data_IF_075532843002
#
_entry.id   IF_075532843002
#
_cell.length_a   1.000
_cell.length_b   1.000
_cell.length_c   1.000
_cell.angle_alpha   90.00
_cell.angle_beta   90.00
_cell.angle_gamma   90.00
#
_symmetry.space_group_name_H-M   'P 1'
#
loop_
_entity.id
_entity.type
_entity.pdbx_description
1 polymer ?
#
# COMPACT_ATOMS: atom_id res chain seq x y z
N UNK A 1 -12.15 5.14 19.12
CA UNK A 1 -10.55 4.13 18.02
C UNK A 1 -9.72 5.46 17.60
N UNK A 2 -9.25 5.94 17.54
CA UNK A 2 -8.35 6.70 17.10
C UNK A 2 -6.86 5.86 16.08
N UNK A 3 -6.29 6.45 15.46
CA UNK A 3 -5.54 6.10 14.14
C UNK A 3 -5.06 7.12 13.39
N UNK A 4 -3.91 7.48 13.95
CA UNK A 4 -2.67 8.56 13.45
C UNK A 4 -2.35 7.68 12.05
N UNK A 5 -2.42 8.42 10.75
CA UNK A 5 -1.53 7.67 9.38
C UNK A 5 -0.83 9.21 8.95
N UNK A 6 0.24 9.10 8.45
CA UNK A 6 0.91 9.96 7.40
C UNK A 6 1.07 9.48 6.01
N UNK A 7 0.93 10.61 5.21
CA UNK A 7 0.96 10.40 3.65
C UNK A 7 2.30 10.59 2.95
N UNK A 8 2.45 10.23 1.67
CA UNK A 8 3.27 10.30 0.99
C UNK A 8 4.18 12.00 1.45
N UNK A 9 3.29 12.93 1.34
CA UNK A 9 3.63 14.43 1.29
C UNK A 9 4.17 14.44 3.00
N UNK A 10 4.00 13.73 4.31
CA UNK A 10 4.25 14.24 5.23
C UNK A 10 3.49 15.38 5.69
N UNK A 11 1.98 14.51 5.71
CA UNK A 11 0.84 15.25 5.62
C UNK A 11 0.09 14.12 6.80
N UNK A 12 -0.34 14.73 8.22
CA UNK A 12 -0.80 14.25 9.11
C UNK A 12 -2.22 13.95 8.43
N UNK A 13 -2.91 12.43 9.22
CA UNK A 13 -4.45 11.77 9.23
C UNK A 13 -4.46 11.83 10.42
N UNK A 14 -5.58 12.20 11.11
CA UNK A 14 -6.28 11.72 12.34
C UNK A 14 -7.01 10.98 12.24
N UNK A 15 -7.28 10.17 12.28
CA UNK A 15 -8.98 9.57 11.95
C UNK A 15 -9.34 8.81 13.43
N UNK A 16 -10.15 9.44 13.61
CA UNK A 16 -11.26 9.18 14.74
C UNK A 16 -12.74 8.04 14.59
N UNK A 17 -13.01 7.05 15.10
CA UNK A 17 -14.17 6.48 15.53
C UNK A 17 -14.89 6.55 16.65
N UNK A 18 -16.11 7.00 16.69
CA UNK A 18 -16.96 7.09 17.85
C UNK A 18 -18.06 6.81 17.49
N UNK A 19 -18.91 5.72 18.67
CA UNK A 19 -20.21 5.26 18.66
C UNK A 19 -21.27 6.24 19.60
N UNK A 20 -20.50 6.57 21.18
CA UNK A 20 -20.84 7.25 22.36
C UNK A 20 -21.22 8.87 21.49
N UNK A 21 -22.81 9.15 21.98
CA UNK A 21 -22.88 11.13 22.20
C UNK A 21 -21.62 11.34 22.66
N UNK A 22 -21.47 12.59 22.54
CA UNK A 22 -20.38 13.07 22.93
C UNK A 22 -20.59 14.85 22.81
N UNK A 23 -20.97 15.60 24.05
CA UNK A 23 -21.89 16.63 23.83
C UNK A 23 -20.27 17.88 23.16
N UNK A 24 -19.49 17.70 23.68
CA UNK A 24 -18.19 18.39 23.59
C UNK A 24 -17.24 18.09 22.46
N UNK A 25 -18.01 17.35 21.54
CA UNK A 25 -17.25 16.41 20.29
C UNK A 25 -16.30 17.43 19.09
N UNK A 26 -17.38 18.91 19.21
CA UNK A 26 -16.42 19.75 18.02
C UNK A 26 -14.97 20.10 19.08
N UNK A 27 -15.14 20.23 20.31
CA UNK A 27 -13.91 20.39 21.18
C UNK A 27 -12.83 19.80 20.65
N UNK A 28 -13.16 18.05 21.09
CA UNK A 28 -12.18 17.39 21.18
C UNK A 28 -11.46 17.53 19.58
N UNK A 29 -12.57 17.26 18.31
CA UNK A 29 -11.70 17.31 17.06
C UNK A 29 -11.07 18.43 17.02
N UNK A 30 -11.41 19.76 17.74
CA UNK A 30 -10.40 20.70 17.67
C UNK A 30 -9.09 20.57 18.62
N UNK A 31 -9.42 20.05 19.84
CA UNK A 31 -8.22 19.21 20.73
C UNK A 31 -7.16 18.48 19.76
N UNK A 32 -7.76 17.57 19.28
CA UNK A 32 -6.77 16.56 18.58
C UNK A 32 -5.84 16.66 17.18
N UNK A 33 -6.99 17.75 16.65
CA UNK A 33 -5.51 18.69 15.36
C UNK A 33 -4.37 19.57 16.30
N UNK A 34 -4.83 20.30 17.34
CA UNK A 34 -3.95 21.61 17.72
C UNK A 34 -2.86 20.43 18.62
N UNK A 35 -3.20 19.51 19.35
CA UNK A 35 -2.61 18.50 19.92
C UNK A 35 -1.49 18.36 18.80
N UNK A 36 -1.46 17.42 17.53
CA UNK A 36 -0.55 17.09 16.61
C UNK A 36 -0.07 17.89 16.15
N UNK A 37 -0.45 19.31 15.90
CA UNK A 37 0.06 20.26 15.18
C UNK A 37 1.31 20.91 16.18
N UNK A 38 1.10 20.51 17.33
CA UNK A 38 1.88 21.18 18.51
C UNK A 38 3.25 19.70 18.96
N UNK A 39 2.95 18.71 18.80
CA UNK A 39 3.48 17.51 18.88
C UNK A 39 4.64 17.05 17.79
N UNK A 40 4.15 17.46 16.50
CA UNK A 40 4.59 17.22 14.99
C UNK A 40 5.50 18.51 14.69
N UNK A 41 5.87 19.50 15.56
CA UNK A 41 6.70 21.08 15.81
C UNK A 41 8.04 20.90 16.58
N UNK A 42 9.31 21.02 16.67
CA UNK A 42 9.96 20.96 17.85
C UNK A 42 10.30 22.58 18.18
N UNK A 43 10.84 22.52 19.18
CA UNK A 43 11.28 23.84 19.95
C UNK A 43 12.18 24.59 19.03
N UNK A 44 12.17 25.45 18.61
CA UNK A 44 12.98 26.37 18.12
C UNK A 44 12.96 25.89 16.10
N UNK A 45 12.04 25.56 15.80
CA UNK A 45 11.81 25.09 14.34
C UNK A 45 10.67 26.32 13.76
N UNK A 46 10.86 26.82 12.87
CA UNK A 46 9.50 27.93 12.05
C UNK A 46 8.62 27.45 11.83
N UNK A 47 7.72 28.46 11.82
CA UNK A 47 6.14 27.72 11.83
C UNK A 47 6.49 27.49 9.87
N UNK A 48 6.95 27.69 9.28
CA UNK A 48 6.74 27.14 7.63
C UNK A 48 6.91 25.79 8.23
N UNK A 49 7.28 24.65 9.15
CA UNK A 49 7.15 23.36 8.97
C UNK A 49 6.14 22.65 9.32
N UNK A 50 5.27 23.95 10.35
CA UNK A 50 3.92 23.22 10.73
C UNK A 50 3.22 22.18 9.65
N UNK A 51 2.93 20.71 10.38
CA UNK A 51 2.48 19.92 9.00
C UNK A 51 1.13 19.96 8.80
N UNK A 52 0.78 19.80 7.81
CA UNK A 52 -1.04 20.14 7.18
C UNK A 52 -1.31 18.68 8.17
N UNK A 53 -2.72 18.79 8.56
CA UNK A 53 -3.29 18.08 9.46
C UNK A 53 -5.00 17.85 8.78
N UNK A 54 -5.21 16.63 8.22
CA UNK A 54 -6.64 16.01 8.32
C UNK A 54 -7.35 15.60 9.24
N UNK A 55 -8.45 15.75 9.55
CA UNK A 55 -8.97 14.98 11.07
C UNK A 55 -10.33 14.75 10.13
N UNK A 56 -10.55 13.43 10.18
CA UNK A 56 -11.34 12.49 9.74
C UNK A 56 -12.40 11.54 11.05
N UNK A 57 -13.75 12.17 11.23
CA UNK A 57 -14.08 12.14 11.75
C UNK A 57 -15.29 10.81 11.75
N UNK A 58 -15.62 9.73 12.35
CA UNK A 58 -16.76 8.85 11.46
C UNK A 58 -17.52 8.36 13.23
N UNK A 59 -18.31 9.31 13.13
CA UNK A 59 -19.29 9.22 14.12
C UNK A 59 -20.54 8.23 13.78
N UNK A 60 -20.71 7.94 15.01
CA UNK A 60 -22.60 6.56 14.87
C UNK A 60 -23.53 7.25 15.57
N UNK A 61 -23.22 8.88 15.87
CA UNK A 61 -24.50 9.43 17.12
C UNK A 61 -24.64 10.53 15.82
N UNK A 62 -25.52 11.38 16.59
CA UNK A 62 -26.13 12.45 16.19
C UNK A 62 -25.60 13.98 17.03
N UNK A 63 -24.74 14.10 15.57
CA UNK A 63 -23.41 15.32 15.57
C UNK A 63 -24.29 16.22 15.50
N UNK A 64 -24.58 17.57 15.50
CA UNK A 64 -25.27 18.84 15.07
C UNK A 64 -26.21 18.84 14.40
N UNK A 65 -27.14 19.39 14.10
CA UNK A 65 -27.77 19.67 12.92
C UNK A 65 -27.69 19.77 11.64
N UNK A 66 -28.49 18.88 10.64
CA UNK A 66 -27.51 18.98 9.32
C UNK A 66 -28.21 17.92 8.43
N UNK A 67 -28.82 17.89 7.05
CA UNK A 67 -29.26 16.62 6.12
C UNK A 67 -28.09 15.70 5.58
N UNK A 68 -27.21 16.15 5.35
CA UNK A 68 -26.34 15.65 4.87
C UNK A 68 -25.07 14.60 5.72
N UNK A 69 -24.58 13.31 5.07
CA UNK A 69 -24.12 12.37 5.46
C UNK A 69 -22.33 12.68 5.90
N UNK A 70 -22.43 13.41 4.99
CA UNK A 70 -20.47 13.99 4.79
C UNK A 70 -20.28 15.61 5.39
N UNK A 71 -19.69 15.93 6.11
CA UNK A 71 -19.31 16.97 6.19
C UNK A 71 -17.92 17.91 5.77
N UNK A 72 -17.34 18.52 4.99
CA UNK A 72 -16.04 19.11 4.88
C UNK A 72 -15.95 20.72 5.47
N UNK A 73 -14.93 20.49 6.94
CA UNK A 73 -14.95 21.65 7.27
C UNK A 73 -13.09 22.19 7.31
N UNK A 74 -13.33 23.38 6.20
CA UNK A 74 -12.08 24.26 6.38
C UNK A 74 -11.85 26.02 6.66
N UNK A 75 -10.85 26.11 7.04
CA UNK A 75 -10.37 27.52 7.66
C UNK A 75 -10.56 28.58 6.46
N UNK A 76 -11.14 29.42 6.43
CA UNK A 76 -11.53 30.71 5.23
C UNK A 76 -11.52 31.91 6.27
N UNK A 77 -10.93 33.00 5.69
CA UNK A 77 -10.53 34.17 6.42
C UNK A 77 -12.01 35.25 5.23
N UNK A 78 -13.05 35.39 5.50
CA UNK A 78 -13.54 36.45 5.38
C UNK A 78 -13.78 38.24 5.40
N UNK A 79 -13.90 38.51 4.52
CA UNK A 79 -13.73 40.30 5.12
C UNK A 79 -15.02 40.61 5.25
N UNK A 80 -14.95 41.17 6.17
CA UNK A 80 -15.86 41.79 7.12
C UNK A 80 -17.38 42.71 6.21
N UNK A 81 -16.42 43.83 5.86
CA UNK A 81 -16.55 44.95 4.58
C UNK A 81 -17.27 44.32 3.77
N UNK A 82 -16.25 44.32 2.76
CA UNK A 82 -16.51 43.58 1.50
C UNK A 82 -17.08 41.99 0.97
N UNK A 83 -16.59 41.13 2.35
CA UNK A 83 -17.11 39.91 1.94
C UNK A 83 -16.12 39.01 0.50
N UNK A 84 -14.93 39.45 0.15
CA UNK A 84 -13.83 39.08 -0.20
C UNK A 84 -13.16 38.11 0.88
N UNK A 85 -12.61 36.32 -0.17
CA UNK A 85 -11.83 35.45 0.77
C UNK A 85 -10.67 35.62 0.43
N UNK A 86 -9.82 35.80 1.74
CA UNK A 86 -8.09 36.04 2.01
C UNK A 86 -7.89 35.09 0.92
N UNK A 87 -6.61 35.76 0.10
CA UNK A 87 -6.10 34.52 -0.51
C UNK A 87 -4.64 34.74 -0.45
N UNK A 88 -3.92 33.68 -0.56
CA UNK A 88 -2.56 33.75 -0.51
C UNK A 88 -1.98 34.72 -1.74
N UNK A 89 -0.85 35.53 -1.23
CA UNK A 89 -0.07 36.22 -1.98
C UNK A 89 0.82 35.39 -3.23
N UNK A 90 1.03 35.55 -4.38
CA UNK A 90 1.79 34.83 -5.32
C UNK A 90 3.10 34.45 -4.56
N UNK A 91 3.91 35.12 -4.15
CA UNK A 91 5.17 34.30 -3.49
C UNK A 91 5.17 33.62 -2.23
N UNK A 92 3.75 33.88 -1.72
CA UNK A 92 3.27 32.37 -0.58
C UNK A 92 3.05 31.30 -1.12
N UNK A 93 2.07 30.86 -2.18
CA UNK A 93 1.69 30.24 -3.50
C UNK A 93 3.25 29.12 -3.48
N UNK A 94 3.97 30.25 -4.44
CA UNK A 94 5.26 29.98 -4.41
C UNK A 94 5.98 29.11 -3.36
N UNK A 95 6.23 29.81 -2.03
CA UNK A 95 6.98 29.30 -0.50
C UNK A 95 6.69 27.89 -0.11
N UNK A 96 4.98 27.75 0.01
CA UNK A 96 4.15 27.06 0.51
C UNK A 96 3.84 25.71 -0.68
N UNK A 97 3.65 26.15 -1.74
CA UNK A 97 3.43 25.01 -2.73
C UNK A 97 2.22 24.63 -2.63
N UNK A 98 1.03 26.11 -2.47
CA UNK A 98 -0.25 25.51 -2.02
C UNK A 98 -1.15 26.75 -3.15
N UNK A 99 -2.16 26.63 -3.05
CA UNK A 99 -3.05 28.02 -3.87
C UNK A 99 -4.05 28.43 -3.12
N UNK A 100 -4.56 27.84 -1.80
CA UNK A 100 -5.52 28.30 -1.21
C UNK A 100 -4.81 28.65 0.27
N UNK A 101 -5.72 29.35 1.02
CA UNK A 101 -5.14 29.57 2.91
C UNK A 101 -5.52 28.41 3.26
N UNK A 102 -6.59 27.73 2.91
CA UNK A 102 -7.22 26.54 3.73
C UNK A 102 -6.49 25.13 3.93
N UNK A 103 -5.58 25.50 2.22
CA UNK A 103 -4.19 24.16 2.65
C UNK A 103 -3.00 24.09 3.66
N UNK A 104 -2.94 25.67 4.25
CA UNK A 104 -1.96 25.60 5.49
C UNK A 104 -2.55 25.21 6.50
N UNK A 105 -3.75 24.83 7.08
CA UNK A 105 -4.34 25.16 8.11
C UNK A 105 -5.34 23.46 8.26
N UNK A 106 -5.46 23.13 9.58
CA UNK A 106 -6.51 21.87 9.51
C UNK A 106 -7.66 21.84 8.77
N UNK A 107 -7.89 20.39 8.07
CA UNK A 107 -9.37 20.31 6.98
C UNK A 107 -9.93 19.43 8.60
N UNK A 108 -11.46 19.53 8.18
CA UNK A 108 -11.80 18.46 8.91
C UNK A 108 -13.21 17.64 8.26
N UNK A 109 -12.89 16.43 8.30
CA UNK A 109 -14.19 15.59 7.37
C UNK A 109 -14.86 14.75 8.99
N UNK A 110 -16.21 15.14 9.02
CA UNK A 110 -17.18 14.32 9.44
C UNK A 110 -18.12 13.60 8.70
N UNK A 111 -17.96 12.30 9.15
CA UNK A 111 -19.06 10.91 8.28
C UNK A 111 -20.17 10.48 9.49
N UNK A 112 -20.92 10.80 9.10
CA UNK A 112 -22.54 10.58 9.79
C UNK A 112 -23.06 9.37 9.50
N UNK A 113 -22.33 8.05 9.62
CA UNK A 113 -22.22 6.60 9.04
C UNK A 113 -23.45 6.21 9.38
N UNK A 114 -24.60 6.27 10.48
CA UNK A 114 -25.73 5.98 10.71
C UNK A 114 -26.93 6.55 9.70
N UNK A 115 -26.48 8.13 9.32
CA UNK A 115 -27.49 8.27 8.40
C UNK A 115 -27.63 7.90 7.07
N UNK A 116 -26.49 6.73 6.68
CA UNK A 116 -26.15 6.56 5.55
C UNK A 116 -27.70 5.62 4.77
N UNK A 117 -28.24 5.60 4.53
CA UNK A 117 -29.69 4.86 4.05
C UNK A 117 -29.32 4.20 2.54
N UNK A 118 -28.91 5.04 1.71
CA UNK A 118 -28.60 4.96 0.35
C UNK A 118 -27.61 3.74 -0.15
N UNK A 119 -28.45 3.53 -1.98
CA UNK A 119 -27.12 2.94 -2.71
C UNK A 119 -25.59 3.51 -2.92
N UNK A 120 -24.41 3.47 -2.45
CA UNK A 120 -23.26 4.04 -2.87
C UNK A 120 -22.83 4.10 -4.15
N UNK A 121 -22.78 5.40 -4.66
CA UNK A 121 -22.54 5.40 -5.87
C UNK A 121 -21.24 6.05 -6.13
N UNK A 122 -20.30 6.44 -4.92
CA UNK A 122 -19.32 7.28 -4.81
C UNK A 122 -18.19 6.41 -4.20
N UNK A 123 -16.67 6.13 -4.35
CA UNK A 123 -16.00 5.26 -3.75
C UNK A 123 -15.96 5.78 -2.18
N UNK A 124 -16.46 6.77 -1.96
CA UNK A 124 -16.48 7.27 -0.31
C UNK A 124 -17.55 6.88 -0.15
N UNK A 125 -18.83 6.89 -0.42
CA UNK A 125 -19.86 6.35 0.04
C UNK A 125 -20.24 4.63 0.30
N UNK A 126 -18.64 4.17 -0.70
CA UNK A 126 -18.59 2.35 -0.67
C UNK A 126 -18.42 2.43 0.69
N UNK A 127 -17.17 3.04 1.17
CA UNK A 127 -16.31 2.50 2.34
C UNK A 127 -17.60 3.15 3.63
N UNK A 128 -18.45 4.47 3.29
CA UNK A 128 -19.75 4.40 4.35
C UNK A 128 -20.55 3.53 4.63
N UNK A 129 -20.59 3.03 3.73
CA UNK A 129 -21.44 1.61 3.46
C UNK A 129 -20.71 0.67 3.80
N UNK A 130 -19.73 0.28 4.06
CA UNK A 130 -19.36 -0.90 4.86
C UNK A 130 -18.46 -0.85 6.01
N UNK A 131 -18.66 0.88 6.80
CA UNK A 131 -18.90 1.29 8.27
C UNK A 131 -20.03 0.95 8.88
N UNK A 132 -21.30 1.35 8.36
CA UNK A 132 -22.30 1.32 8.58
C UNK A 132 -23.17 -0.45 8.59
N UNK A 133 -23.09 -1.28 7.83
CA UNK A 133 -23.24 -2.59 7.53
C UNK A 133 -22.40 -3.80 7.87
N UNK A 134 -20.96 -3.48 7.78
CA UNK A 134 -19.80 -4.49 7.92
C UNK A 134 -19.79 -5.15 6.99
N UNK A 135 -20.70 -4.84 5.75
CA UNK A 135 -20.25 -6.09 4.38
C UNK A 135 -19.93 -4.86 3.09
N UNK A 136 -19.08 -5.70 2.50
CA UNK A 136 -18.84 -4.92 1.14
C UNK A 136 -18.92 -5.13 0.24
N UNK A 137 -20.25 -4.93 -1.09
CA UNK A 137 -21.02 -5.44 -2.36
C UNK A 137 -19.62 -6.10 -2.89
N UNK A 138 -19.76 -6.89 -3.78
CA UNK A 138 -19.09 -7.54 -4.90
C UNK A 138 -18.38 -6.50 -5.83
N UNK A 139 -19.40 -5.48 -6.11
CA UNK A 139 -19.08 -4.67 -7.18
C UNK A 139 -18.50 -3.17 -6.15
N UNK A 140 -18.22 -3.24 -5.55
CA UNK A 140 -17.73 -1.99 -4.56
C UNK A 140 -15.97 -1.84 -5.24
N UNK A 141 -15.83 -0.86 -5.62
CA UNK A 141 -14.18 -0.22 -6.49
C UNK A 141 -13.79 0.52 -5.87
N UNK A 142 -13.82 0.80 -4.57
CA UNK A 142 -13.28 1.83 -3.67
C UNK A 142 -11.85 1.32 -3.43
N UNK A 143 -10.68 2.38 -3.97
CA UNK A 143 -9.26 1.58 -2.80
C UNK A 143 -9.30 1.00 -1.79
N UNK A 144 -8.85 0.33 -1.87
CA UNK A 144 -8.35 -0.51 -0.12
C UNK A 144 -9.75 -1.74 0.63
N UNK A 145 -11.18 -1.13 -0.27
CA UNK A 145 -12.06 -2.48 -0.09
C UNK A 145 -12.03 -3.61 -0.20
N UNK A 146 -11.18 -4.10 -1.74
CA UNK A 146 -10.58 -5.34 -1.87
C UNK A 146 -9.61 -5.96 -1.10
N UNK A 147 -9.24 -5.46 -0.34
CA UNK A 147 -8.11 -6.01 0.74
C UNK A 147 -8.96 -5.85 2.09
N UNK A 148 -9.98 -5.13 2.40
CA UNK A 148 -11.01 -5.55 3.23
C UNK A 148 -11.74 -6.37 3.48
N UNK A 149 -11.94 -6.64 2.24
CA UNK A 149 -12.85 -7.85 1.82
C UNK A 149 -12.01 -9.12 2.03
N UNK A 150 -10.94 -9.43 1.33
CA UNK A 150 -10.14 -10.42 1.61
C UNK A 150 -10.23 -10.72 3.71
N UNK A 151 -9.77 -9.41 4.12
CA UNK A 151 -9.58 -9.53 5.68
C UNK A 151 -10.45 -9.99 6.15
N UNK A 152 -11.82 -9.35 6.19
CA UNK A 152 -13.02 -9.96 6.17
C UNK A 152 -13.74 -10.83 6.12
N UNK A 153 -13.08 -11.83 4.70
CA UNK A 153 -13.43 -13.68 5.06
C UNK A 153 -12.52 -14.49 5.55
N UNK A 154 -11.08 -14.01 6.19
CA UNK A 154 -10.76 -14.51 7.11
C UNK A 154 -11.19 -14.65 8.51
N UNK A 155 -11.77 -13.22 8.68
CA UNK A 155 -12.18 -12.74 10.69
C UNK A 155 -13.35 -13.61 10.54
N UNK A 156 -14.04 -13.99 9.16
CA UNK A 156 -15.52 -14.78 9.50
C UNK A 156 -15.08 -16.46 9.25
N UNK A 157 -13.94 -16.37 8.96
CA UNK A 157 -13.41 -17.69 9.11
C UNK A 157 -13.55 -18.99 10.10
N UNK A 158 -14.43 -19.84 10.27
CA UNK A 158 -14.12 -20.49 11.58
C UNK A 158 -12.78 -21.51 11.51
N UNK A 159 -12.31 -21.68 12.57
CA UNK A 159 -10.73 -22.06 13.37
C UNK A 159 -10.23 -22.85 11.90
N UNK A 160 -10.82 -24.05 11.68
CA UNK A 160 -11.01 -25.39 10.75
C UNK A 160 -10.51 -24.84 9.33
N UNK A 161 -11.48 -23.70 9.09
CA UNK A 161 -11.24 -23.21 7.82
C UNK A 161 -10.39 -22.17 7.24
N UNK A 162 -9.38 -21.41 8.74
CA UNK A 162 -8.65 -20.51 8.65
C UNK A 162 -7.34 -21.39 8.48
N UNK A 163 -7.43 -22.74 9.53
CA UNK A 163 -5.88 -23.31 9.24
C UNK A 163 -6.02 -24.45 7.49
N UNK A 164 -6.85 -24.69 7.30
CA UNK A 164 -7.30 -24.95 5.54
C UNK A 164 -6.58 -24.01 4.87
N UNK A 165 -7.02 -23.06 4.95
CA UNK A 165 -6.40 -21.95 4.38
C UNK A 165 -4.59 -21.63 4.37
N UNK A 166 -4.05 -21.17 5.38
CA UNK A 166 -3.09 -21.23 5.84
C UNK A 166 -2.39 -22.59 5.48
N UNK A 167 -2.62 -23.46 5.23
CA UNK A 167 -2.00 -25.32 4.92
C UNK A 167 -1.91 -25.03 3.21
N UNK A 168 -2.72 -24.39 2.45
CA UNK A 168 -2.69 -24.03 1.21
C UNK A 168 -2.14 -22.76 0.65
N UNK A 169 -1.60 -22.23 1.56
CA UNK A 169 -0.34 -21.23 1.20
C UNK A 169 0.65 -22.05 1.22
N UNK A 170 0.84 -22.53 2.65
CA UNK A 170 1.90 -22.86 2.87
C UNK A 170 2.63 -24.33 1.80
N UNK A 171 1.69 -25.05 1.21
CA UNK A 171 1.32 -25.78 0.30
C UNK A 171 1.84 -25.09 -1.33
N UNK A 172 1.43 -23.77 -1.63
CA UNK A 172 1.56 -22.88 -2.49
C UNK A 172 3.09 -22.65 -2.81
N UNK A 173 3.70 -21.84 -1.42
CA UNK A 173 5.42 -21.72 -1.27
C UNK A 173 6.26 -22.88 -1.43
N UNK A 174 5.70 -24.32 -0.90
CA UNK A 174 6.46 -25.32 -1.13
C UNK A 174 6.78 -25.63 -2.36
N UNK A 175 5.32 -25.59 -3.36
CA UNK A 175 5.24 -26.13 -4.58
C UNK A 175 6.24 -25.09 -5.62
N UNK A 176 6.18 -23.35 -5.41
CA UNK A 176 6.73 -22.75 -6.01
C UNK A 176 8.28 -22.84 -5.75
N UNK A 177 8.65 -22.86 -4.63
CA UNK A 177 10.28 -23.26 -3.98
C UNK A 177 10.68 -24.67 -4.87
N UNK A 178 10.08 -25.68 -4.79
CA UNK A 178 10.40 -27.22 -6.16
C UNK A 178 10.29 -26.91 -6.89
N UNK A 179 9.48 -25.96 -7.87
CA UNK A 179 9.98 -25.39 -9.04
C UNK A 179 10.89 -24.74 -9.49
N UNK A 180 11.54 -23.70 -8.79
CA UNK A 180 12.36 -23.31 -8.39
C UNK A 180 13.62 -23.88 -8.68
N UNK A 181 13.43 -25.26 -7.78
CA UNK A 181 14.77 -26.11 -7.55
C UNK A 181 15.17 -27.02 -8.95
N UNK A 182 14.19 -27.37 -9.15
CA UNK A 182 13.71 -28.71 -10.45
C UNK A 182 14.25 -27.27 -11.76
N UNK A 183 13.73 -26.31 -11.46
CA UNK A 183 14.23 -25.38 -12.75
C UNK A 183 16.21 -25.49 -12.81
N UNK A 184 16.18 -24.71 -11.49
CA UNK A 184 17.72 -24.72 -11.09
C UNK A 184 18.73 -25.97 -11.59
N UNK A 185 18.57 -27.40 -10.88
CA UNK A 185 18.96 -28.50 -11.33
C UNK A 185 19.27 -28.70 -12.75
N UNK A 186 17.59 -28.26 -13.71
CA UNK A 186 17.68 -29.02 -15.08
C UNK A 186 18.49 -28.00 -15.83
N UNK A 187 19.01 -26.62 -15.40
CA UNK A 187 20.00 -25.73 -15.53
C UNK A 187 20.93 -26.24 -15.70
N UNK A 188 21.21 -26.58 -14.49
CA UNK A 188 22.92 -26.93 -14.37
C UNK A 188 23.07 -28.37 -15.26
N UNK A 189 22.41 -29.78 -14.87
CA UNK A 189 22.23 -30.05 -15.71
C UNK A 189 22.70 -30.47 -17.50
N UNK A 190 21.62 -29.13 -17.86
CA UNK A 190 21.80 -28.91 -18.96
C UNK A 190 23.07 -28.58 -19.41
N UNK A 191 23.58 -27.51 -18.75
CA UNK A 191 24.89 -26.89 -18.71
C UNK A 191 25.67 -28.33 -18.49
N UNK A 192 26.02 -28.69 -17.87
CA UNK A 192 27.37 -29.67 -17.93
C UNK A 192 27.01 -30.72 -18.88
N UNK A 193 26.09 -31.19 -19.56
CA UNK A 193 25.27 -32.30 -20.32
C UNK A 193 26.11 -31.53 -21.96
N UNK A 194 25.67 -30.00 -22.04
CA UNK A 194 26.14 -29.29 -23.39
C UNK A 194 27.41 -28.94 -23.44
N UNK A 195 28.13 -28.79 -21.91
CA UNK A 195 29.58 -28.97 -22.44
C UNK A 195 30.24 -30.50 -22.41
N UNK A 196 29.60 -31.34 -21.89
CA UNK A 196 30.40 -32.46 -21.86
C UNK A 196 29.93 -32.43 -23.79
N UNK A 197 29.00 -32.54 -24.28
CA UNK A 197 28.65 -32.83 -25.71
C UNK A 197 29.51 -32.16 -26.90
N UNK A 198 30.01 -30.52 -26.08
CA UNK A 198 31.06 -30.05 -27.01
C UNK A 198 32.06 -30.20 -26.68
N UNK A 199 32.59 -30.99 -26.48
CA UNK A 199 33.64 -31.33 -25.65
C UNK A 199 34.07 -32.71 -26.34
N UNK A 200 33.11 -33.21 -26.23
CA UNK A 200 33.00 -34.57 -27.88
C UNK A 200 32.93 -34.65 -28.96
N UNK A 201 32.44 -33.24 -29.32
CA UNK A 201 32.49 -32.79 -31.05
C UNK A 201 33.72 -32.13 -30.86
N UNK A 202 34.70 -31.25 -30.34
CA UNK A 202 36.16 -30.48 -30.40
C UNK A 202 36.55 -31.89 -30.66
N UNK A 203 36.63 -33.05 -30.00
CA UNK A 203 37.80 -34.25 -29.53
C UNK A 203 37.37 -34.88 -31.03
N UNK A 204 36.29 -35.13 -31.87
CA UNK A 204 36.09 -35.88 -32.72
C UNK A 204 36.62 -34.86 -34.18
N UNK A 205 36.25 -33.93 -34.06
CA UNK A 205 36.70 -32.64 -34.97
C UNK A 205 38.31 -33.06 -35.07
N UNK A 206 39.18 -32.46 -33.98
CA UNK A 206 40.47 -32.76 -33.72
C UNK A 206 41.35 -34.12 -34.26
N UNK A 207 40.41 -35.52 -34.15
CA UNK A 207 41.05 -36.40 -34.51
C UNK A 207 40.73 -36.24 -36.28
N UNK A 208 39.66 -35.72 -36.48
CA UNK A 208 39.22 -35.84 -38.08
C UNK A 208 40.39 -34.99 -38.67
N UNK A 209 41.05 -34.10 -38.08
CA UNK A 209 41.84 -32.95 -38.68
C UNK A 209 43.32 -33.57 -38.50
N UNK A 210 43.88 -34.95 -37.89
CA UNK A 210 44.56 -35.18 -37.93
C UNK A 210 45.79 -34.89 -36.54
N UNK A 211 45.10 -34.34 -35.54
CA UNK A 211 45.86 -33.61 -34.61
C UNK A 211 46.68 -35.39 -33.57
N UNK A 212 47.27 -34.95 -33.34
CA UNK A 212 47.83 -36.28 -32.17
C UNK A 212 47.05 -36.72 -31.19
N UNK A 213 46.79 -37.93 -30.71
CA UNK A 213 45.44 -38.40 -29.41
C UNK A 213 46.75 -38.20 -28.12
N UNK A 214 47.77 -37.63 -28.07
CA UNK A 214 48.43 -36.93 -26.97
C UNK A 214 48.43 -35.60 -26.64
N UNK A 215 48.63 -34.75 -27.75
CA UNK A 215 47.75 -33.79 -27.59
C UNK A 215 46.24 -33.34 -27.44
N UNK A 216 44.85 -33.81 -27.96
CA UNK A 216 44.39 -34.21 -27.64
C UNK A 216 43.82 -34.41 -26.23
N UNK A 217 44.84 -35.27 -25.60
CA UNK A 217 44.08 -35.83 -24.00
C UNK A 217 44.52 -34.88 -23.08
N UNK A 218 45.80 -34.11 -23.28
CA UNK A 218 46.01 -32.99 -22.51
C UNK A 218 45.14 -31.88 -23.03
N UNK A 219 44.55 -31.12 -23.93
CA UNK A 219 43.75 -30.09 -24.21
C UNK A 219 42.51 -30.29 -23.89
N UNK A 220 41.69 -32.11 -24.22
CA UNK A 220 40.32 -32.39 -23.50
C UNK A 220 39.88 -32.63 -22.59
N UNK A 221 41.39 -32.91 -21.98
CA UNK A 221 40.87 -33.53 -20.20
C UNK A 221 40.35 -34.74 -20.37
N UNK A 222 40.21 -35.59 -21.61
CA UNK A 222 39.69 -36.72 -22.01
C UNK A 222 40.64 -37.61 -21.92
N UNK A 223 40.93 -38.83 -21.15
CA UNK A 223 41.58 -40.29 -21.57
C UNK A 223 41.65 -40.56 -22.86
N UNK A 224 43.04 -41.10 -23.01
CA UNK A 224 43.20 -42.09 -24.38
C UNK A 224 42.50 -42.73 -24.98
N UNK A 225 41.88 -43.71 -23.64
CA UNK A 225 40.74 -44.67 -24.03
C UNK A 225 39.43 -44.32 -24.33
N UNK A 226 38.96 -42.74 -23.94
CA UNK A 226 38.05 -42.18 -24.28
C UNK A 226 38.18 -41.67 -25.49
N UNK A 227 39.24 -41.10 -25.82
CA UNK A 227 39.24 -40.96 -27.25
C UNK A 227 39.75 -41.50 -28.39
N UNK A 228 39.80 -42.90 -27.99
CA UNK A 228 40.15 -43.68 -29.29
C UNK A 228 38.35 -44.50 -29.37
N UNK A 229 37.44 -44.29 -28.10
CA UNK A 229 36.31 -44.79 -28.14
C UNK A 229 35.34 -44.11 -29.06
N UNK A 230 35.79 -42.09 -29.31
CA UNK A 230 34.84 -41.61 -29.74
C UNK A 230 35.35 -41.39 -31.22
#
# INVERSE_FOLDING_TARGET
MDLLAENSKGELILIEVQNNNEYAYFQRMLFGTSKLVTEYINRGEGYDKVRKVYSVNIVYFSLGSGKDVVYHGKTEFRGIHQGDVLELTPFQKQTFKVDTVSQLYPEYYILKVNYFNQVARSPLEEWIYYLNTGDIPDNATAPGLNEARQRLKLGRMTKEELNAYYRHLDNIVILRDNIFTERAEGRAEGRAEGERNKQIEIVRNLKKAGVSIDVISQSSGLTVDEIEKL
#
